data_IF_339651318346
#
_entry.id   IF_339651318346
#
_cell.length_a   1.000
_cell.length_b   1.000
_cell.length_c   1.000
_cell.angle_alpha   90.00
_cell.angle_beta   90.00
_cell.angle_gamma   90.00
#
_symmetry.space_group_name_H-M   'P 1'
#
loop_
_entity.id
_entity.type
_entity.pdbx_description
1 polymer ?
#
# COMPACT_ATOMS: atom_id res chain seq x y z
N UNK A 1 9.79 21.58 -7.59
CA UNK A 1 9.13 20.85 -9.15
C UNK A 1 8.80 19.63 -7.90
N UNK A 2 7.75 18.86 -8.23
CA UNK A 2 7.12 17.48 -7.36
C UNK A 2 7.73 16.16 -8.29
N UNK A 3 9.25 15.67 -7.77
CA UNK A 3 9.73 14.62 -8.47
C UNK A 3 8.81 13.62 -8.16
N UNK A 4 7.86 13.17 -9.48
CA UNK A 4 7.07 11.59 -9.13
C UNK A 4 7.73 10.91 -8.17
N UNK A 5 6.87 10.49 -6.66
CA UNK A 5 7.68 9.53 -6.07
C UNK A 5 7.04 7.88 -6.76
N UNK A 6 8.26 7.62 -6.80
CA UNK A 6 8.56 6.36 -7.61
C UNK A 6 8.38 5.26 -5.88
N UNK A 7 7.17 4.52 -6.31
CA UNK A 7 7.07 3.50 -5.04
C UNK A 7 8.03 2.43 -5.33
N UNK A 8 8.37 1.74 -4.08
CA UNK A 8 9.71 0.34 -4.94
C UNK A 8 9.29 -0.69 -3.68
N UNK A 9 8.34 -0.62 -2.49
CA UNK A 9 8.21 -1.53 -1.80
C UNK A 9 6.55 -1.28 -1.42
N UNK A 10 5.91 -2.13 -2.01
CA UNK A 10 4.14 -2.46 -1.18
C UNK A 10 4.20 -3.95 -0.60
N UNK A 11 3.33 -3.78 0.85
CA UNK A 11 3.33 -4.82 1.35
C UNK A 11 1.58 -5.21 1.94
N UNK A 12 1.12 -6.23 1.74
CA UNK A 12 -0.06 -6.64 1.95
C UNK A 12 -0.13 -7.46 2.80
N UNK A 13 -0.79 -7.05 3.82
CA UNK A 13 -0.66 -7.46 5.66
C UNK A 13 -2.11 -7.90 5.70
N UNK A 14 -3.02 -8.68 5.66
CA UNK A 14 -4.01 -9.52 6.23
C UNK A 14 -4.48 -8.86 7.66
N UNK A 15 -5.64 -7.99 8.43
CA UNK A 15 -6.00 -8.19 9.61
C UNK A 15 -7.44 -8.06 9.39
N UNK A 16 -7.82 -8.16 10.83
CA UNK A 16 -8.89 -8.77 11.29
C UNK A 16 -9.62 -9.75 11.28
N UNK A 17 -10.76 -9.79 11.50
CA UNK A 17 -11.50 -11.42 11.85
C UNK A 17 -11.76 -11.72 10.37
N UNK A 18 -12.31 -13.19 9.87
CA UNK A 18 -12.35 -13.97 8.79
C UNK A 18 -14.13 -12.73 8.48
N UNK A 19 -15.17 -12.81 9.34
CA UNK A 19 -15.78 -11.60 8.93
C UNK A 19 -15.33 -9.88 8.57
N UNK A 20 -14.44 -9.61 9.02
CA UNK A 20 -14.26 -8.36 8.81
C UNK A 20 -12.63 -7.90 8.22
N UNK A 21 -12.39 -8.93 7.36
CA UNK A 21 -11.19 -9.16 6.84
C UNK A 21 -11.14 -7.32 6.33
N UNK A 22 -9.50 -7.24 6.14
CA UNK A 22 -9.38 -5.80 5.83
C UNK A 22 -7.56 -6.39 5.58
N UNK A 23 -7.11 -5.26 4.53
CA UNK A 23 -5.60 -5.51 4.24
C UNK A 23 -4.97 -4.36 5.03
N UNK A 24 -4.13 -4.41 5.14
CA UNK A 24 -3.33 -3.17 5.79
C UNK A 24 -2.53 -3.12 4.76
N UNK A 25 -2.21 -2.13 3.89
CA UNK A 25 -1.43 -1.71 2.62
C UNK A 25 -0.22 -0.60 3.38
N UNK A 26 0.92 -1.37 2.94
CA UNK A 26 2.30 -0.38 3.98
C UNK A 26 3.09 -0.20 2.62
N UNK A 27 3.61 1.34 2.00
CA UNK A 27 4.27 1.36 0.93
C UNK A 27 5.21 2.51 1.11
N UNK A 28 5.96 2.91 0.37
CA UNK A 28 7.25 3.71 0.54
C UNK A 28 7.61 4.02 -0.45
N UNK A 29 8.15 5.06 -0.53
CA UNK A 29 9.08 5.30 -1.66
C UNK A 29 10.48 5.13 -1.91
N UNK A 30 10.99 4.92 -3.17
CA UNK A 30 12.27 4.48 -3.30
C UNK A 30 13.94 4.76 -2.18
N UNK A 31 13.57 6.39 -1.76
CA UNK A 31 14.25 6.50 -0.97
C UNK A 31 14.08 5.98 0.46
N UNK A 32 12.67 6.01 1.40
CA UNK A 32 12.32 5.36 2.06
C UNK A 32 12.87 3.92 2.23
N UNK A 33 12.53 3.27 0.87
CA UNK A 33 12.69 2.15 0.99
C UNK A 33 14.56 1.43 1.10
N UNK A 34 15.45 2.27 0.44
CA UNK A 34 17.02 1.78 0.20
C UNK A 34 17.17 2.03 1.97
N UNK A 35 16.53 3.09 2.22
CA UNK A 35 17.26 3.12 4.01
C UNK A 35 16.60 1.80 5.28
N UNK A 36 15.39 1.35 5.03
CA UNK A 36 14.65 0.55 5.32
C UNK A 36 15.37 -0.67 4.80
N UNK A 37 16.14 -1.16 3.79
CA UNK A 37 17.06 -2.28 3.35
C UNK A 37 18.35 -2.24 3.87
N UNK A 38 18.80 -1.23 4.23
CA UNK A 38 19.99 -0.25 4.73
C UNK A 38 20.14 -0.38 6.06
N UNK A 39 18.69 -0.89 7.02
CA UNK A 39 18.83 -0.74 8.21
C UNK A 39 19.11 0.78 8.96
N UNK A 40 18.70 2.01 7.90
CA UNK A 40 19.28 3.47 8.28
C UNK A 40 18.42 4.03 8.61
N UNK A 41 17.04 3.67 9.26
CA UNK A 41 15.77 4.31 9.30
C UNK A 41 16.04 5.31 10.24
N UNK A 42 15.64 6.69 9.66
CA UNK A 42 15.48 8.00 10.88
C UNK A 42 13.52 8.55 10.91
N UNK A 43 13.89 9.92 11.18
CA UNK A 43 13.09 10.44 11.42
C UNK A 43 11.92 11.21 9.96
N UNK A 44 13.16 10.75 9.28
CA UNK A 44 12.86 11.45 7.90
C UNK A 44 12.43 10.13 6.94
N UNK A 45 12.40 8.93 7.63
CA UNK A 45 12.11 7.39 6.72
C UNK A 45 10.78 7.24 6.76
N UNK A 46 9.69 7.78 5.80
CA UNK A 46 8.26 7.79 5.65
C UNK A 46 7.79 6.56 5.11
N UNK A 47 6.84 5.82 5.79
CA UNK A 47 5.96 4.98 5.35
C UNK A 47 4.62 5.04 5.35
N UNK A 48 4.03 4.93 4.09
CA UNK A 48 2.54 5.52 4.11
C UNK A 48 1.55 4.30 4.02
N UNK A 49 0.60 4.08 5.15
CA UNK A 49 -0.18 2.71 5.30
C UNK A 49 -1.70 3.48 4.86
N UNK A 50 -2.46 2.42 4.50
CA UNK A 50 -4.26 2.93 4.46
C UNK A 50 -4.73 1.00 4.53
N UNK A 51 -5.94 0.96 4.94
CA UNK A 51 -6.72 -0.26 4.81
C UNK A 51 -7.75 -0.33 3.94
N UNK A 52 -7.62 -1.47 3.54
CA UNK A 52 -8.53 -1.74 2.39
C UNK A 52 -9.51 -2.52 3.18
N UNK A 53 -10.87 -2.16 3.29
CA UNK A 53 -12.30 -2.90 3.71
C UNK A 53 -12.29 -4.67 2.81
N UNK A 54 -11.96 -6.02 2.79
CA UNK A 54 -11.96 -6.82 1.59
C UNK A 54 -13.81 -7.44 1.73
N UNK A 55 -14.52 -6.99 2.87
CA UNK A 55 -15.75 -7.51 2.71
C UNK A 55 -16.67 -7.00 1.27
N UNK A 56 -16.83 -8.37 0.58
CA UNK A 56 -17.54 -8.01 -0.43
C UNK A 56 -16.57 -7.59 -1.56
N UNK A 57 -15.48 -7.72 -1.47
CA UNK A 57 -14.29 -7.24 -2.56
C UNK A 57 -13.61 -8.84 -2.88
N UNK A 58 -13.54 -9.42 -4.21
CA UNK A 58 -12.57 -10.07 -4.58
C UNK A 58 -10.62 -9.54 -4.06
N UNK A 59 -10.32 -10.72 -3.26
CA UNK A 59 -8.44 -10.51 -3.16
C UNK A 59 -8.05 -11.17 -4.22
N UNK A 60 -8.54 -11.58 -5.27
CA UNK A 60 -7.23 -12.04 -6.03
C UNK A 60 -6.89 -11.08 -7.27
N UNK A 61 -7.45 -10.52 -7.81
CA UNK A 61 -7.24 -9.24 -8.03
C UNK A 61 -8.04 -7.74 -7.53
N UNK A 62 -6.55 -6.70 -7.59
CA UNK A 62 -6.77 -5.54 -6.61
C UNK A 62 -5.90 -4.52 -7.99
N UNK A 63 -6.59 -3.53 -8.58
CA UNK A 63 -5.90 -2.30 -8.96
C UNK A 63 -5.91 -0.85 -8.05
N UNK A 64 -4.81 -0.35 -7.70
CA UNK A 64 -5.16 0.61 -6.59
C UNK A 64 -4.02 1.42 -7.63
N UNK A 65 -5.10 2.85 -7.67
CA UNK A 65 -4.94 3.74 -8.56
C UNK A 65 -4.53 4.67 -7.60
N UNK A 66 -2.95 5.19 -7.76
CA UNK A 66 -2.38 6.13 -7.06
C UNK A 66 -1.51 7.82 -7.79
N UNK A 67 -1.66 8.56 -6.83
CA UNK A 67 -1.50 9.93 -7.38
C UNK A 67 -0.57 10.76 -6.66
N UNK A 68 0.65 11.40 -6.96
CA UNK A 68 1.36 11.84 -6.09
C UNK A 68 2.01 11.34 -4.78
N UNK A 69 2.37 9.71 -5.19
CA UNK A 69 1.88 8.85 -3.54
C UNK A 69 0.84 8.09 -2.65
N UNK A 70 -0.17 9.36 -2.86
CA UNK A 70 -1.76 8.86 -2.15
C UNK A 70 -2.40 8.14 -2.55
N UNK A 71 -3.46 7.25 -2.34
CA UNK A 71 -4.23 6.35 -2.78
C UNK A 71 -5.19 7.14 -3.19
N UNK A 72 -6.02 6.89 -4.56
CA UNK A 72 -6.84 7.80 -4.71
C UNK A 72 -8.43 6.57 -4.96
N UNK A 73 -8.22 5.33 -5.39
CA UNK A 73 -9.23 4.57 -5.85
C UNK A 73 -8.78 3.34 -5.67
N UNK A 74 -9.60 1.99 -5.11
CA UNK A 74 -8.94 0.83 -4.69
C UNK A 74 -10.13 0.33 -6.17
N UNK A 75 -9.86 -0.12 -7.04
CA UNK A 75 -11.26 -1.23 -7.68
C UNK A 75 -10.43 -3.08 -7.43
N UNK A 76 -11.47 -3.66 -6.96
CA UNK A 76 -11.32 -5.03 -6.94
C UNK A 76 -12.16 -6.00 -8.22
N UNK A 77 -11.60 -6.60 -9.10
CA UNK A 77 -12.18 -7.12 -10.25
C UNK A 77 -12.01 -8.82 -9.48
N UNK A 78 -13.38 -9.41 -9.89
CA UNK A 78 -13.98 -10.90 -9.66
C UNK A 78 -13.94 -10.72 -10.86
N UNK A 79 -13.15 -12.18 -11.49
CA UNK A 79 -13.67 -12.94 -12.41
C UNK A 79 -15.08 -13.18 -12.64
N UNK A 80 -15.87 -12.75 -13.54
CA UNK A 80 -17.12 -13.16 -13.57
C UNK A 80 -17.24 -15.08 -14.45
#
# INVERSE_FOLDING_TARGET
>A
MSRNKKLTSIQFIPVGTKEEQKFLVLYADEAATAQYLAGTINDDTRFTAFCIPTANMSTDSMTILMEDGVVRKVISSSEN
#
